data_IF_855855504038
#
_entry.id   IF_855855504038
#
_cell.length_a   1.000
_cell.length_b   1.000
_cell.length_c   1.000
_cell.angle_alpha   90.00
_cell.angle_beta   90.00
_cell.angle_gamma   90.00
#
_symmetry.space_group_name_H-M   'P 1'
#
loop_
_entity.id
_entity.type
_entity.pdbx_description
1 polymer ?
#
# COMPACT_ATOMS: atom_id res chain seq x y z
N UNK A 1 -7.72 5.62 -12.05
CA UNK A 1 -9.11 5.62 -11.50
C UNK A 1 -9.20 4.04 -11.08
N UNK A 2 -10.13 4.39 -9.91
CA UNK A 2 -10.15 2.57 -9.38
C UNK A 2 -10.87 2.24 -10.81
N UNK A 3 -10.28 0.65 -10.72
CA UNK A 3 -10.11 -0.24 -11.66
C UNK A 3 -11.32 -1.21 -11.14
N UNK A 4 -12.36 -1.38 -12.37
CA UNK A 4 -13.23 -2.07 -11.83
C UNK A 4 -13.19 -3.51 -12.54
N UNK A 5 -13.69 -4.96 -12.25
CA UNK A 5 -14.40 -5.85 -12.29
C UNK A 5 -14.89 -5.91 -13.93
N UNK A 6 -15.28 -7.26 -13.86
CA UNK A 6 -16.14 -7.68 -15.03
C UNK A 6 -17.64 -7.58 -14.56
N UNK A 7 -17.65 -6.81 -13.74
CA UNK A 7 -19.44 -6.70 -13.69
C UNK A 7 -19.42 -5.72 -13.07
N UNK A 8 -18.31 -4.59 -13.15
CA UNK A 8 -18.18 -2.86 -13.59
C UNK A 8 -18.46 -2.77 -12.13
N UNK A 9 -18.14 -3.40 -11.10
CA UNK A 9 -17.68 -2.76 -9.60
C UNK A 9 -16.30 -2.65 -9.22
N UNK A 10 -16.27 -1.82 -8.08
CA UNK A 10 -15.42 -1.18 -7.56
C UNK A 10 -14.05 -2.81 -7.14
N UNK A 11 -12.90 -2.50 -7.60
CA UNK A 11 -11.65 -3.35 -6.88
C UNK A 11 -11.22 -2.74 -5.77
N UNK A 12 -12.27 -2.79 -4.92
CA UNK A 12 -12.02 -2.57 -3.40
C UNK A 12 -12.49 -3.30 -3.10
N UNK A 13 -11.43 -3.92 -1.80
CA UNK A 13 -11.23 -5.39 -0.87
C UNK A 13 -10.78 -5.22 0.12
N UNK A 14 -11.46 -5.96 1.27
CA UNK A 14 -11.33 -5.77 2.70
C UNK A 14 -9.55 -7.00 2.79
N UNK A 15 -8.96 -5.44 3.67
CA UNK A 15 -7.10 -6.57 3.32
C UNK A 15 -7.17 -6.59 5.10
N UNK A 16 -6.36 -8.05 5.51
CA UNK A 16 -6.12 -8.03 6.74
C UNK A 16 -4.90 -8.36 7.23
N UNK A 17 -3.90 -7.33 7.60
CA UNK A 17 -2.72 -7.45 7.85
C UNK A 17 -2.40 -8.31 9.27
N UNK A 18 -1.12 -8.83 9.74
CA UNK A 18 -0.87 -9.01 10.95
C UNK A 18 0.65 -8.93 11.05
N UNK A 19 1.35 -7.71 11.89
CA UNK A 19 2.25 -7.72 12.38
C UNK A 19 2.49 -8.44 13.75
N UNK A 20 3.63 -9.19 13.40
CA UNK A 20 4.27 -9.42 14.59
C UNK A 20 5.05 -8.39 15.55
N UNK A 21 4.45 -8.05 16.97
CA UNK A 21 4.68 -6.96 17.91
C UNK A 21 6.05 -7.43 18.59
N UNK A 22 7.00 -8.44 18.43
CA UNK A 22 8.17 -8.87 18.92
C UNK A 22 8.93 -9.16 19.99
N UNK A 23 7.29 -9.50 20.57
CA UNK A 23 7.45 -9.33 22.42
C UNK A 23 8.08 -10.22 22.74
N UNK A 24 7.93 -12.00 22.06
CA UNK A 24 8.73 -12.81 22.25
C UNK A 24 10.11 -12.93 22.55
N UNK A 25 10.76 -12.07 21.85
CA UNK A 25 12.04 -11.32 22.27
C UNK A 25 12.30 -11.02 23.79
N UNK A 26 11.34 -10.28 24.00
CA UNK A 26 11.38 -9.60 25.86
C UNK A 26 11.67 -10.40 26.98
N UNK A 27 12.42 -9.55 27.85
CA UNK A 27 12.47 -10.26 29.18
C UNK A 27 11.17 -10.54 29.53
N UNK A 28 9.73 -9.70 29.55
CA UNK A 28 8.96 -10.46 29.80
C UNK A 28 8.10 -11.23 28.81
N UNK A 29 8.36 -11.78 27.79
CA UNK A 29 7.82 -12.54 26.95
C UNK A 29 8.54 -13.86 27.17
N UNK A 30 9.73 -13.96 27.72
CA UNK A 30 10.93 -15.25 28.03
C UNK A 30 9.57 -15.42 29.31
N UNK A 31 9.88 -15.00 30.45
CA UNK A 31 9.09 -15.05 31.88
C UNK A 31 7.86 -15.62 31.53
N UNK A 32 6.83 -15.65 30.77
CA UNK A 32 5.71 -15.70 30.27
C UNK A 32 5.74 -16.34 29.59
N UNK A 33 6.28 -17.03 28.89
CA UNK A 33 6.87 -17.87 27.79
C UNK A 33 5.25 -18.07 26.89
N UNK A 34 5.71 -16.35 26.14
CA UNK A 34 4.73 -15.52 25.09
C UNK A 34 5.46 -16.50 23.59
N UNK A 35 4.74 -17.10 23.25
CA UNK A 35 5.22 -17.52 21.74
C UNK A 35 4.88 -16.75 20.40
N UNK A 36 4.07 -15.83 20.51
CA UNK A 36 3.42 -15.07 19.36
C UNK A 36 2.59 -13.67 20.52
N UNK A 37 3.32 -13.06 19.75
CA UNK A 37 2.23 -11.49 19.56
C UNK A 37 1.73 -11.16 18.67
N UNK A 38 0.45 -11.02 18.21
CA UNK A 38 0.29 -10.35 16.54
C UNK A 38 -0.52 -8.76 16.72
N UNK A 39 -0.27 -7.86 16.17
CA UNK A 39 -1.04 -6.93 16.30
C UNK A 39 -1.70 -6.91 14.72
N UNK A 40 -3.34 -7.15 15.18
CA UNK A 40 -4.38 -7.15 14.22
C UNK A 40 -4.35 -6.12 13.12
N UNK A 41 -4.19 -6.06 12.18
CA UNK A 41 -4.34 -4.71 11.16
C UNK A 41 -5.33 -5.54 10.45
N UNK A 42 -6.02 -4.00 10.28
CA UNK A 42 -7.00 -3.94 8.86
C UNK A 42 -7.18 -2.43 8.21
N UNK A 43 -8.03 -3.26 7.10
CA UNK A 43 -7.77 -1.79 5.63
C UNK A 43 -8.48 -2.28 4.87
N UNK A 44 -7.98 -1.94 3.78
CA UNK A 44 -8.51 -1.89 1.88
C UNK A 44 -7.05 -2.35 1.02
N UNK A 45 -7.39 -3.06 0.30
CA UNK A 45 -6.64 -3.16 -0.65
C UNK A 45 -7.45 -2.93 -1.89
N UNK A 46 -6.66 -1.85 -2.57
CA UNK A 46 -7.16 -1.08 -3.91
C UNK A 46 -6.85 -1.47 -5.40
N UNK A 47 -6.84 -1.92 -6.33
CA UNK A 47 -6.60 -1.78 -7.57
C UNK A 47 -7.11 -0.35 -8.46
N UNK A 48 -6.13 -0.26 -8.86
CA UNK A 48 -6.22 1.35 -9.68
C UNK A 48 -5.22 1.26 -11.07
N UNK A 49 -6.07 1.93 -11.79
CA UNK A 49 -5.56 2.31 -13.14
C UNK A 49 -4.71 3.58 -13.83
N UNK A 50 -3.66 3.34 -14.51
CA UNK A 50 -3.10 5.08 -14.67
C UNK A 50 -3.72 5.40 -16.05
N UNK A 51 -4.13 6.26 -15.79
CA UNK A 51 -5.08 7.02 -17.72
C UNK A 51 -4.07 8.17 -17.39
N UNK A 52 -3.35 7.91 -18.78
CA UNK A 52 -2.32 9.15 -19.38
C UNK A 52 -3.39 10.45 -20.39
N UNK A 53 -4.21 10.14 -20.52
CA UNK A 53 -5.16 10.61 -21.35
C UNK A 53 -4.47 12.44 -21.41
N UNK A 54 -4.67 12.77 -20.50
CA UNK A 54 -4.53 14.30 -20.51
C UNK A 54 -2.71 14.64 -20.47
N UNK A 55 -1.91 13.53 -19.36
CA UNK A 55 -0.72 13.55 -19.14
C UNK A 55 -0.06 13.48 -20.56
N UNK A 56 -0.28 12.74 -21.64
CA UNK A 56 0.13 12.86 -23.02
C UNK A 56 0.25 13.78 -23.74
N UNK A 57 -0.70 14.41 -23.44
CA UNK A 57 -0.97 16.39 -24.32
C UNK A 57 -0.79 17.34 -23.80
N UNK A 58 -0.07 17.41 -22.40
CA UNK A 58 0.10 18.38 -21.86
C UNK A 58 1.76 18.63 -21.94
N UNK A 59 2.19 19.82 -22.57
CA UNK A 59 3.74 20.08 -22.52
C UNK A 59 4.62 20.16 -21.19
N UNK A 60 5.53 19.81 -21.27
CA UNK A 60 6.49 19.32 -20.11
C UNK A 60 5.96 18.70 -19.03
N UNK A 61 5.24 17.19 -19.51
CA UNK A 61 4.90 16.57 -18.71
C UNK A 61 5.73 15.43 -18.60
N UNK A 62 5.36 14.53 -17.51
CA UNK A 62 6.65 13.41 -17.52
C UNK A 62 5.27 12.17 -16.67
N UNK A 63 5.07 11.26 -17.67
CA UNK A 63 4.23 10.46 -17.40
C UNK A 63 4.89 9.05 -16.75
N UNK A 64 3.74 8.34 -16.55
CA UNK A 64 4.23 6.95 -16.40
C UNK A 64 3.74 5.75 -17.00
N UNK A 65 4.32 4.74 -17.73
CA UNK A 65 3.57 4.21 -18.51
C UNK A 65 3.39 2.48 -18.43
N UNK A 66 3.93 2.48 -17.22
CA UNK A 66 3.49 0.83 -16.55
C UNK A 66 3.13 1.31 -14.85
N UNK A 67 2.43 0.53 -14.41
CA UNK A 67 1.78 0.88 -13.07
C UNK A 67 3.10 0.22 -12.03
N UNK A 68 3.86 -0.46 -12.40
CA UNK A 68 5.37 -1.09 -11.83
C UNK A 68 6.36 0.60 -11.43
N UNK A 69 6.43 1.40 -12.60
CA UNK A 69 7.26 2.56 -12.53
C UNK A 69 6.75 3.54 -11.95
N UNK A 70 5.18 3.89 -11.67
CA UNK A 70 4.34 4.64 -10.71
C UNK A 70 4.64 4.21 -9.10
N UNK A 71 4.65 2.65 -9.26
CA UNK A 71 4.57 1.89 -8.32
C UNK A 71 6.02 2.09 -7.37
N UNK A 72 7.54 2.01 -8.17
CA UNK A 72 8.44 2.32 -7.46
C UNK A 72 8.61 3.78 -7.19
N UNK A 73 8.26 4.57 -7.96
CA UNK A 73 8.38 5.85 -7.54
C UNK A 73 7.58 6.07 -6.73
N UNK A 74 6.22 5.76 -6.01
CA UNK A 74 5.70 6.05 -4.54
C UNK A 74 6.36 5.68 -3.40
N UNK A 75 6.78 4.46 -3.62
CA UNK A 75 8.22 3.71 -3.13
C UNK A 75 9.02 4.56 -2.66
N UNK A 76 9.78 5.25 -3.61
CA UNK A 76 11.26 5.92 -3.21
C UNK A 76 10.57 7.49 -2.52
N UNK A 77 9.58 7.65 -3.25
CA UNK A 77 8.91 9.26 -2.39
C UNK A 77 8.54 8.82 -0.76
N UNK A 78 7.85 7.94 -0.69
CA UNK A 78 8.00 7.43 0.69
C UNK A 78 9.24 6.92 1.30
N UNK A 79 10.25 6.76 1.04
CA UNK A 79 11.59 6.75 1.87
C UNK A 79 12.49 8.20 1.93
N UNK A 80 11.68 9.13 1.44
CA UNK A 80 12.62 10.41 1.29
C UNK A 80 11.65 11.03 2.00
N UNK A 81 10.40 11.57 1.86
CA UNK A 81 9.27 12.08 2.33
C UNK A 81 7.87 11.76 3.11
N UNK A 82 7.57 12.50 3.66
CA UNK A 82 6.34 11.45 3.95
C UNK A 82 5.38 11.95 3.10
N UNK A 83 4.35 10.62 2.72
CA UNK A 83 2.90 11.07 1.83
C UNK A 83 2.21 11.63 3.01
N UNK A 84 1.00 12.30 2.42
CA UNK A 84 -0.12 12.21 3.00
C UNK A 84 -0.80 11.51 4.18
N UNK A 85 -0.79 11.80 5.61
CA UNK A 85 -1.54 11.22 6.36
C UNK A 85 -2.97 10.75 5.96
N UNK A 86 -3.94 11.22 5.69
CA UNK A 86 -5.04 10.99 5.32
C UNK A 86 -5.30 9.52 5.15
N UNK A 87 -4.59 8.79 3.86
CA UNK A 87 -4.75 7.95 3.10
C UNK A 87 -2.97 7.05 3.48
N UNK A 88 -3.15 6.20 4.76
CA UNK A 88 -2.19 5.71 5.29
C UNK A 88 -1.82 4.61 4.45
N UNK A 89 -1.10 4.43 2.91
CA UNK A 89 -0.45 3.74 2.26
C UNK A 89 0.64 2.39 3.23
N UNK A 90 0.32 0.97 3.52
CA UNK A 90 0.73 0.33 3.93
C UNK A 90 1.83 -0.31 2.81
N UNK A 91 1.86 -0.48 1.46
CA UNK A 91 2.33 -1.33 0.89
C UNK A 91 1.92 -0.63 -1.06
N UNK A 92 2.59 -0.79 -2.00
CA UNK A 92 2.31 -0.71 -3.16
C UNK A 92 2.70 -1.53 -4.22
N UNK A 93 1.99 -2.09 -5.29
CA UNK A 93 2.74 -3.01 -6.20
C UNK A 93 2.22 -2.29 -7.49
N UNK A 94 3.14 -2.77 -8.60
CA UNK A 94 2.49 -2.55 -9.67
C UNK A 94 2.56 -3.65 -10.99
#
# INVERSE_FOLDING_TARGET
LIKKDHLGNDMVFPWKGSTNVGLQDTEFGRKHHIVLTERAQSGVHVYLEIDNRKCTTMSGSECFFSAHEAAEFLAATASKHSLSPDFPIYQVKG
#
